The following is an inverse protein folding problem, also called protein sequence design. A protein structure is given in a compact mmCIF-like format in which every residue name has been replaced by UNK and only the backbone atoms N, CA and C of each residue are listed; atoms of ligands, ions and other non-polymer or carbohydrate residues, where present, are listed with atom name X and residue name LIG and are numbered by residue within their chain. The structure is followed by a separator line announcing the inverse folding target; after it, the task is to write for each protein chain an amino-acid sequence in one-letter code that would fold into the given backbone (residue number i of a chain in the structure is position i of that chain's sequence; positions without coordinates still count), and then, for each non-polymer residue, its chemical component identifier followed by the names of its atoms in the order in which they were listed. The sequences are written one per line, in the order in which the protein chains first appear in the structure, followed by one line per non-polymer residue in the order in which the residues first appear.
data_IF_365460021623
#
_entry.id   IF_365460021623
#
_cell.length_a   1.000
_cell.length_b   1.000
_cell.length_c   1.000
_cell.angle_alpha   90.00
_cell.angle_beta   90.00
_cell.angle_gamma   90.00
#
_symmetry.space_group_name_H-M   'P 1'
#
loop_
_entity.id
_entity.type
_entity.pdbx_description
1 polymer ?
#
# COMPACT_ATOMS: atom_id res chain seq x y z
N UNK A 1 0.29 -7.29 11.35
CA UNK A 1 0.17 -6.06 10.26
C UNK A 1 1.86 -6.22 9.72
N UNK A 2 2.30 -6.43 8.68
CA UNK A 2 4.02 -6.47 8.20
C UNK A 2 4.12 -4.87 7.98
N UNK A 3 5.13 -4.75 8.67
CA UNK A 3 5.79 -2.96 8.83
C UNK A 3 6.62 -2.91 7.00
N UNK A 4 5.74 -1.91 6.70
CA UNK A 4 5.54 -1.32 5.45
C UNK A 4 7.35 -0.53 4.81
N UNK A 5 7.42 -0.62 3.59
CA UNK A 5 7.89 0.14 2.67
C UNK A 5 7.21 1.44 2.38
N UNK A 6 7.95 2.77 2.70
CA UNK A 6 7.07 3.60 2.40
C UNK A 6 8.33 4.19 1.46
N UNK A 7 7.32 4.58 -0.15
CA UNK A 7 8.49 5.02 -0.77
C UNK A 7 8.08 6.57 -1.50
N UNK A 8 9.53 7.40 -1.20
CA UNK A 8 9.43 9.01 -1.05
C UNK A 8 10.22 9.32 -2.76
N UNK A 9 9.40 9.70 -3.45
CA UNK A 9 10.66 10.75 -4.84
C UNK A 9 10.65 11.53 -4.65
N UNK A 10 10.06 12.72 -4.23
CA UNK A 10 10.04 14.25 -3.94
C UNK A 10 10.13 14.61 -2.40
N UNK A 11 10.73 15.34 -1.89
CA UNK A 11 11.60 15.98 -0.15
C UNK A 11 9.66 16.82 -0.25
N UNK A 12 8.95 17.24 -1.13
CA UNK A 12 7.78 17.76 -0.51
C UNK A 12 6.64 16.32 0.02
N UNK A 13 7.32 15.05 -0.32
CA UNK A 13 6.26 13.96 0.01
C UNK A 13 6.83 13.61 1.25
N UNK A 14 7.59 14.18 1.85
CA UNK A 14 8.56 13.81 2.96
C UNK A 14 7.54 13.74 4.88
N UNK A 15 7.58 14.87 4.74
CA UNK A 15 6.96 15.14 5.94
C UNK A 15 5.21 14.32 6.47
N UNK A 16 5.10 13.99 5.17
CA UNK A 16 3.29 12.86 5.45
C UNK A 16 3.92 11.29 5.29
N UNK A 17 5.63 11.01 4.94
CA UNK A 17 5.92 9.60 4.81
C UNK A 17 6.33 9.73 5.96
N UNK A 18 7.11 10.45 6.62
CA UNK A 18 7.15 10.20 8.30
C UNK A 18 6.08 10.42 9.23
N UNK A 19 4.87 10.92 8.96
CA UNK A 19 3.77 10.70 9.75
C UNK A 19 2.82 8.94 9.72
N UNK A 20 3.30 8.96 8.20
CA UNK A 20 2.85 7.02 8.16
C UNK A 20 3.97 6.30 8.67
N UNK A 21 4.87 6.38 8.93
CA UNK A 21 6.04 5.62 9.57
C UNK A 21 5.71 5.87 11.01
N UNK A 22 5.05 6.78 11.69
CA UNK A 22 5.21 7.13 12.97
C UNK A 22 3.71 6.22 13.36
N UNK A 23 2.89 5.74 12.81
CA UNK A 23 1.43 5.36 12.46
C UNK A 23 2.04 3.81 12.37
N UNK A 24 2.46 3.49 11.21
CA UNK A 24 2.93 1.84 10.76
C UNK A 24 3.66 1.50 11.18
N UNK A 25 4.94 1.98 11.70
CA UNK A 25 6.62 1.88 10.99
C UNK A 25 7.28 1.71 9.93
N UNK A 26 7.83 0.74 9.87
CA UNK A 26 8.83 0.50 8.66
C UNK A 26 9.61 1.34 8.56
N UNK A 27 10.53 1.22 7.35
CA UNK A 27 11.50 2.28 6.61
C UNK A 27 10.91 3.05 5.34
N UNK A 28 11.36 4.39 5.48
CA UNK A 28 11.55 5.11 4.32
C UNK A 28 12.13 5.01 3.60
N UNK A 29 11.95 4.91 2.32
CA UNK A 29 13.37 4.70 0.83
C UNK A 29 13.11 5.78 -0.11
N UNK A 30 13.59 6.73 -0.11
CA UNK A 30 14.26 7.62 -0.70
C UNK A 30 14.58 7.87 -1.98
N UNK A 31 14.10 8.63 -3.10
CA UNK A 31 15.22 8.75 -4.23
C UNK A 31 16.34 9.58 -3.87
N UNK A 32 17.41 8.56 -4.15
CA UNK A 32 18.89 9.36 -4.60
C UNK A 32 19.05 10.83 -5.50
N UNK A 33 19.51 11.70 -4.60
CA UNK A 33 19.20 13.22 -5.13
C UNK A 33 18.47 14.10 -5.08
N UNK A 34 17.26 13.56 -4.51
CA UNK A 34 16.02 14.26 -4.24
C UNK A 34 15.45 13.91 -2.62
N UNK A 35 15.82 13.04 -1.86
CA UNK A 35 15.50 13.05 -0.28
C UNK A 35 16.41 12.70 0.24
N UNK A 36 16.42 13.59 1.07
CA UNK A 36 17.58 13.09 2.24
C UNK A 36 16.88 12.95 4.01
N UNK A 37 17.70 11.92 4.49
CA UNK A 37 17.47 11.72 5.90
C UNK A 37 16.25 10.63 6.06
N UNK A 38 16.63 9.81 5.16
CA UNK A 38 15.53 8.53 4.87
C UNK A 38 16.48 7.10 5.38
N UNK A 39 15.51 6.03 5.70
CA UNK A 39 16.26 5.12 6.39
C UNK A 39 17.38 4.19 4.78
N UNK A 40 16.80 4.33 3.62
CA UNK A 40 17.54 3.39 3.01
C UNK A 40 17.36 4.94 1.41
N UNK A 41 18.48 4.53 0.38
CA UNK A 41 18.19 5.91 -1.04
C UNK A 41 18.26 4.65 -1.68
N UNK A 42 17.79 5.00 -3.26
CA UNK A 42 17.77 4.13 -4.25
C UNK A 42 17.83 4.81 -5.60
N UNK A 43 18.27 4.70 -6.44
CA UNK A 43 18.51 5.27 -7.82
C UNK A 43 18.06 5.11 -8.99
N UNK A 44 17.53 3.73 -8.76
CA UNK A 44 16.42 3.08 -10.12
C UNK A 44 15.32 2.44 -9.15
N UNK A 45 13.73 4.00 -9.64
CA UNK A 45 12.63 3.57 -8.71
C UNK A 45 12.02 2.55 -9.20
N UNK A 46 12.10 2.09 -10.46
CA UNK A 46 11.08 0.80 -11.31
C UNK A 46 11.90 -0.32 -10.63
N UNK A 47 13.22 -0.43 -10.70
CA UNK A 47 13.80 -1.32 -10.54
C UNK A 47 13.47 -2.00 -8.84
N UNK A 48 13.65 -0.88 -7.92
CA UNK A 48 13.56 -0.75 -6.92
C UNK A 48 12.19 -1.41 -5.87
N UNK A 49 11.06 -0.62 -6.66
CA UNK A 49 9.45 -0.89 -6.53
C UNK A 49 9.39 -2.48 -7.09
N UNK A 50 10.05 -3.00 -8.17
CA UNK A 50 9.72 -4.31 -8.75
C UNK A 50 10.21 -5.67 -7.55
N UNK A 51 11.81 -5.26 -7.12
CA UNK A 51 12.21 -5.84 -6.42
C UNK A 51 11.60 -5.98 -4.93
N UNK A 52 11.00 -5.31 -4.44
CA UNK A 52 10.39 -5.15 -3.18
C UNK A 52 8.79 -5.69 -3.78
N UNK A 53 8.48 -5.52 -4.12
CA UNK A 53 6.69 -6.10 -4.85
C UNK A 53 7.35 -7.24 -5.22
N UNK A 54 8.18 -8.16 -5.94
CA UNK A 54 8.53 -9.45 -5.73
C UNK A 54 8.86 -10.40 -4.62
N UNK A 55 9.51 -9.31 -3.55
CA UNK A 55 10.07 -10.31 -2.39
C UNK A 55 8.93 -10.11 -1.13
N UNK A 56 7.60 -9.78 -1.50
CA UNK A 56 6.38 -9.59 -0.40
C UNK A 56 6.30 -8.62 0.14
N UNK A 57 7.38 -7.38 0.30
CA UNK A 57 7.14 -5.95 0.92
C UNK A 57 5.57 -5.61 0.74
N UNK A 58 5.35 -5.30 1.68
CA UNK A 58 3.68 -4.18 1.93
C UNK A 58 4.49 -2.78 1.31
N UNK A 59 3.94 -1.95 0.40
CA UNK A 59 4.72 -1.28 0.06
C UNK A 59 3.93 0.25 0.34
N UNK A 60 3.97 1.07 0.64
CA UNK A 60 2.72 2.34 0.37
C UNK A 60 3.68 3.70 0.15
N UNK A 61 3.20 3.95 -1.40
CA UNK A 61 3.78 4.94 -2.48
C UNK A 61 3.74 6.65 -1.68
N UNK A 62 4.09 7.47 -1.59
CA UNK A 62 3.26 9.26 -1.66
C UNK A 62 3.76 9.33 -2.77
N UNK A 63 2.51 9.19 -4.07
CA UNK A 63 3.01 9.15 -5.50
C UNK A 63 1.52 9.01 -6.04
N UNK A 64 1.42 9.14 -7.38
CA UNK A 64 0.07 9.41 -7.87
C UNK A 64 0.06 7.73 -8.25
N UNK A 65 -1.19 7.70 -8.22
CA UNK A 65 -1.95 6.42 -8.32
C UNK A 65 -1.68 5.62 -9.79
N UNK A 66 -1.13 5.78 -10.95
CA UNK A 66 -1.19 6.12 -12.21
C UNK A 66 0.65 5.52 -12.23
N UNK A 67 1.37 6.21 -11.49
CA UNK A 67 2.69 6.26 -11.45
C UNK A 67 3.06 4.76 -11.05
N UNK A 68 2.88 4.78 -9.72
CA UNK A 68 2.67 3.20 -9.27
C UNK A 68 2.32 2.01 -10.30
N UNK A 69 1.22 2.14 -10.66
CA UNK A 69 0.34 1.19 -11.86
C UNK A 69 1.41 1.10 -13.01
N UNK A 70 1.91 1.99 -13.70
CA UNK A 70 2.90 1.69 -14.82
C UNK A 70 4.78 1.12 -14.02
N UNK A 71 4.99 1.55 -12.73
CA UNK A 71 6.21 0.68 -12.40
C UNK A 71 5.74 -0.47 -12.46
N UNK A 72 5.10 -1.13 -11.88
CA UNK A 72 4.62 -2.66 -11.20
C UNK A 72 4.01 -3.72 -12.51
N UNK A 73 3.36 -2.45 -13.65
CA UNK A 73 2.54 -3.78 -14.42
C UNK A 73 3.36 -4.69 -15.23
N UNK A 74 4.80 -4.74 -15.11
CA UNK A 74 5.66 -5.95 -15.76
C UNK A 74 5.27 -6.73 -15.04
N UNK A 75 5.17 -6.90 -13.53
CA UNK A 75 5.69 -7.91 -12.09
C UNK A 75 4.45 -8.44 -12.04
N UNK A 76 2.76 -7.94 -12.50
CA UNK A 76 1.83 -8.24 -11.69
C UNK A 76 1.47 -9.47 -12.69
N UNK A 77 1.26 -10.85 -12.34
CA UNK A 77 0.92 -12.17 -12.56
C UNK A 77 0.00 -12.44 -11.66
N UNK A 78 -0.72 -12.60 -10.66
CA UNK A 78 -1.12 -13.43 -9.61
C UNK A 78 -1.62 -13.06 -8.67
N UNK A 79 -3.04 -12.09 -8.69
CA UNK A 79 -3.58 -11.38 -7.46
C UNK A 79 -3.48 -11.72 -6.13
N UNK A 80 -3.29 -13.29 -5.98
CA UNK A 80 -3.72 -14.12 -4.71
C UNK A 80 -2.14 -14.07 -4.05
N UNK A 81 -1.27 -13.57 -4.83
CA UNK A 81 0.09 -13.61 -3.94
C UNK A 81 0.67 -12.50 -4.03
N UNK A 82 -0.22 -11.11 -4.34
CA UNK A 82 0.20 -10.06 -4.74
C UNK A 82 0.49 -9.59 -2.85
N UNK A 83 1.26 -8.43 -2.64
CA UNK A 83 1.49 -7.64 -1.32
C UNK A 83 0.81 -6.53 -1.11
N UNK A 84 0.50 -5.96 -0.80
CA UNK A 84 -0.41 -5.04 0.07
C UNK A 84 0.67 -3.87 -0.84
N UNK A 85 -0.12 -2.93 -2.00
CA UNK A 85 0.40 -2.07 -2.38
C UNK A 85 -0.68 -0.80 -2.18
N UNK A 86 -0.06 0.07 -1.47
CA UNK A 86 -1.17 1.65 -1.72
C UNK A 86 -0.35 2.73 -2.13
N UNK A 87 -0.95 3.81 -2.35
CA UNK A 87 -0.21 5.18 -2.87
C UNK A 87 -1.55 6.13 -1.83
N UNK A 88 -0.30 7.09 -1.82
CA UNK A 88 -0.73 8.22 -0.83
C UNK A 88 -0.86 10.02 -1.70
N UNK A 89 -1.75 10.64 -1.53
CA UNK A 89 -1.23 12.13 -1.75
C UNK A 89 -0.36 12.95 -0.91
N UNK A 90 0.66 13.62 -1.39
CA UNK A 90 1.36 14.42 -0.64
C UNK A 90 1.40 15.29 0.13
N UNK A 91 -0.06 15.41 0.16
CA UNK A 91 -0.91 16.33 1.60
C UNK A 91 -1.60 15.26 2.82
N UNK A 92 -1.25 13.83 2.17
CA UNK A 92 -2.11 13.20 3.22
C UNK A 92 -3.40 12.85 3.14
N UNK A 93 -4.36 13.45 2.17
CA UNK A 93 -5.76 13.73 2.68
C UNK A 93 -6.43 12.34 1.67
N UNK A 94 -5.86 11.57 0.71
CA UNK A 94 -6.16 10.33 0.49
C UNK A 94 -5.03 9.37 0.44
N UNK A 95 -5.61 7.78 0.94
CA UNK A 95 -5.11 6.75 0.52
C UNK A 95 -5.42 5.94 -0.29
N UNK A 96 -4.91 4.86 -1.10
CA UNK A 96 -5.87 4.33 -2.23
C UNK A 96 -5.33 3.21 -1.78
N UNK A 97 -5.96 1.52 -1.49
CA UNK A 97 -5.36 0.42 -1.64
C UNK A 97 -5.76 0.22 -3.27
N UNK A 98 -4.19 0.01 -3.52
CA UNK A 98 -3.62 -0.46 -4.34
C UNK A 98 -3.85 -1.71 -5.75
N UNK A 99 -3.36 -2.55 -4.78
CA UNK A 99 -2.97 -4.03 -5.06
C UNK A 99 -2.91 -4.46 -3.73
N UNK A 100 -3.73 -6.15 -3.44
CA UNK A 100 -3.89 -6.71 -2.83
C UNK A 100 -4.58 -6.31 -1.41
N UNK A 101 -6.04 -5.60 -1.68
CA UNK A 101 -6.78 -5.19 -0.63
C UNK A 101 -7.53 -6.35 0.12
N UNK A 102 -7.27 -7.80 -0.01
CA UNK A 102 -7.62 -8.40 0.41
C UNK A 102 -6.72 -9.17 1.02
N UNK A 103 -5.37 -8.77 0.85
CA UNK A 103 -4.05 -9.16 1.83
C UNK A 103 -3.52 -8.46 2.51
N UNK A 104 -4.59 -7.17 2.91
CA UNK A 104 -4.23 -6.39 3.82
C UNK A 104 -3.97 -5.20 3.69
N UNK A 105 -4.22 -4.50 2.22
CA UNK A 105 -4.21 -3.20 1.99
C UNK A 105 -5.51 -2.57 2.99
N UNK A 106 -6.64 -3.01 2.39
CA UNK A 106 -7.60 -2.24 2.81
C UNK A 106 -7.59 -2.08 4.21
N UNK A 107 -6.81 -3.05 5.11
CA UNK A 107 -7.10 -2.83 6.30
C UNK A 107 -6.17 -2.00 6.96
N UNK A 108 -4.61 -1.69 6.12
CA UNK A 108 -3.68 -0.59 6.26
C UNK A 108 -4.23 0.44 5.95
N UNK A 109 -4.73 0.69 4.95
CA UNK A 109 -5.83 2.30 4.46
C UNK A 109 -6.97 2.99 5.31
N UNK A 110 -7.72 2.00 6.29
CA UNK A 110 -8.45 2.25 6.85
C UNK A 110 -7.77 2.93 8.48
N UNK A 111 -6.65 1.64 8.50
CA UNK A 111 -5.90 2.28 9.86
C UNK A 111 -4.92 3.29 9.74
N UNK A 112 -4.61 3.27 9.03
CA UNK A 112 -3.88 4.78 7.99
C UNK A 112 -4.81 5.93 8.31
N UNK A 113 -6.12 5.99 7.79
CA UNK A 113 -7.22 7.17 7.30
C UNK A 113 -7.71 7.84 8.94
N UNK A 114 -7.98 6.60 9.90
CA UNK A 114 -8.27 7.08 11.18
C UNK A 114 -7.04 7.34 12.00
N UNK A 115 -6.01 7.02 11.93
CA UNK A 115 -5.21 7.67 12.55
C UNK A 115 -4.45 9.36 12.06
N UNK A 116 -4.43 9.00 10.63
CA UNK A 116 -4.07 10.15 9.97
C UNK A 116 -5.00 11.87 8.98
N UNK A 117 -6.53 11.34 9.75
CA UNK A 117 -7.47 12.06 9.26
C UNK A 117 -7.89 11.80 7.72
N UNK A 118 -7.26 11.04 7.38
CA UNK A 118 -7.42 10.81 6.10
C UNK A 118 -8.36 10.06 5.03
N UNK A 119 -8.89 9.90 3.85
CA UNK A 119 -9.87 9.42 3.13
C UNK A 119 -9.29 7.97 2.75
N UNK A 120 -9.76 7.01 3.04
CA UNK A 120 -9.50 5.64 2.77
C UNK A 120 -10.47 5.08 1.21
N UNK A 121 -10.05 5.45 0.43
CA UNK A 121 -10.63 4.97 -1.52
C UNK A 121 -10.78 3.86 -1.20
N UNK A 122 -11.60 3.06 -0.53
CA UNK A 122 -11.91 1.49 -1.03
C UNK A 122 -12.87 1.33 -1.61
N UNK A 123 -12.73 0.13 -2.83
CA UNK A 123 -13.13 0.14 -3.63
C UNK A 123 -13.29 -1.05 -3.79
N UNK A 124 -13.27 -2.28 -3.26
CA UNK A 124 -13.71 -3.75 -3.44
C UNK A 124 -15.16 -3.59 -2.41
N UNK A 125 -15.72 -4.52 -3.62
CA UNK A 125 -17.37 -4.71 -3.45
C UNK A 125 -18.06 -5.59 -2.11
N UNK A 126 -17.29 -6.47 -1.90
CA UNK A 126 -17.54 -6.92 -0.61
C UNK A 126 -17.36 -5.98 0.54
N UNK A 127 -15.85 -5.38 0.53
CA UNK A 127 -15.77 -4.41 1.94
C UNK A 127 -16.80 -2.95 2.09
N UNK A 128 -17.86 -3.15 0.37
CA UNK A 128 -18.80 -1.98 0.54
C UNK A 128 -20.30 -2.38 1.14
N UNK A 129 -20.49 -3.75 0.71
CA UNK A 129 -21.88 -4.19 0.54
C UNK A 129 -22.00 -4.96 1.72
N UNK A 130 -21.12 -5.12 2.38
CA UNK A 130 -20.88 -6.67 3.71
C UNK A 130 -20.26 -6.35 4.60
N UNK A 131 -19.50 -5.49 4.56
CA UNK A 131 -18.07 -4.85 5.49
C UNK A 131 -17.38 -5.80 6.41
N UNK A 132 -17.23 -7.17 4.96
CA UNK A 132 -16.81 -8.28 5.09
C UNK A 132 -16.49 -8.70 3.80
N UNK A 133 -15.57 -9.12 3.49
CA UNK A 133 -14.99 -9.66 2.04
C UNK A 133 -15.35 -11.02 2.19
N UNK A 134 -16.32 -11.48 1.24
CA UNK A 134 -16.44 -12.73 1.22
C UNK A 134 -15.58 -13.84 0.79
N UNK A 135 -14.57 -13.33 0.05
CA UNK A 135 -13.44 -14.50 -0.48
C UNK A 135 -12.38 -14.38 0.95
N UNK A 136 -12.56 -13.25 1.60
CA UNK A 136 -11.36 -13.47 2.69
C UNK A 136 -12.43 -13.25 4.49
N UNK A 137 -13.17 -14.01 4.72
CA UNK A 137 -13.95 -14.40 5.82
C UNK A 137 -13.22 -14.21 7.01
N UNK A 138 -13.61 -13.40 8.34
CA UNK A 138 -13.02 -13.13 9.44
C UNK A 138 -12.52 -14.77 9.94
N UNK A 139 -11.18 -14.89 10.69
CA UNK A 139 -10.67 -15.82 11.50
C UNK A 139 -11.65 -16.56 12.14
N UNK A 140 -11.73 -17.96 11.68
CA UNK A 140 -12.95 -19.34 12.45
C UNK A 140 -14.10 -19.24 11.46
N UNK A 141 -14.50 -18.54 10.66
CA UNK A 141 -15.19 -18.47 9.64
C UNK A 141 -14.86 -19.21 8.04
N UNK A 142 -15.84 -19.78 7.51
CA UNK A 142 -15.58 -20.55 6.30
C UNK A 142 -16.97 -20.37 5.27
N UNK A 143 -16.41 -20.22 3.98
CA UNK A 143 -17.15 -19.82 3.22
C UNK A 143 -17.66 -21.14 2.65
N UNK A 144 -19.38 -22.04 2.62
CA UNK A 144 -20.18 -22.47 2.41
C UNK A 144 -20.07 -23.05 1.09
N UNK A 145 -19.93 -21.79 -0.12
CA UNK A 145 -19.65 -22.06 -1.26
C UNK A 145 -18.36 -21.48 -1.66
N UNK A 146 -17.54 -22.05 -1.66
CA UNK A 146 -16.34 -20.68 -2.12
C UNK A 146 -16.73 -20.72 -3.80
N UNK A 147 -16.85 -21.02 -4.17
CA UNK A 147 -17.02 -21.75 -5.86
C UNK A 147 -17.96 -19.93 -6.27
N UNK A 148 -18.77 -19.47 -5.11
CA UNK A 148 -19.70 -18.42 -5.43
C UNK A 148 -19.32 -16.97 -5.14
N UNK A 149 -18.05 -16.92 -4.52
CA UNK A 149 -17.39 -15.84 -3.74
C UNK A 149 -16.55 -15.25 -4.91
#
# INVERSE_FOLDING_TARGET
MNEPVIIVLTSAALPIALKVKAVCGGEIHGLLGRVVDVDQTFDDTKLHLQKLFQSGRTLIGIMATGAMVRLLAPVLNDKNSEPPVLVMSDDGVSIVPLLGGHNGANQIARFVSEKLDSHAAITTAGDIHFAVALDDPPAGWKLKNPQDA
#
